data_IF_857178847874
#
_entry.id   IF_857178847874
#
_cell.length_a   1.000
_cell.length_b   1.000
_cell.length_c   1.000
_cell.angle_alpha   90.00
_cell.angle_beta   90.00
_cell.angle_gamma   90.00
#
_symmetry.space_group_name_H-M   'P 1'
#
loop_
_entity.id
_entity.type
_entity.pdbx_description
1 polymer ?
#
# COMPACT_ATOMS: atom_id res chain seq x y z
N UNK A 1 -17.72 -21.43 -13.12
CA UNK A 1 -16.43 -20.99 -12.80
C UNK A 1 -16.38 -19.49 -13.34
N UNK A 2 -16.10 -18.46 -13.04
CA UNK A 2 -15.99 -17.30 -13.71
C UNK A 2 -14.92 -16.57 -12.70
N UNK A 3 -13.95 -15.70 -13.82
CA UNK A 3 -12.25 -15.47 -13.44
C UNK A 3 -12.33 -14.78 -11.94
N UNK A 4 -11.12 -15.36 -11.75
CA UNK A 4 -10.67 -14.47 -10.68
C UNK A 4 -9.26 -13.87 -11.68
N UNK A 5 -9.35 -12.72 -12.24
CA UNK A 5 -7.84 -11.81 -12.56
C UNK A 5 -6.90 -12.03 -11.37
N UNK A 6 -5.98 -13.03 -11.95
CA UNK A 6 -4.79 -13.44 -10.34
C UNK A 6 -3.95 -12.60 -10.09
N UNK A 7 -3.58 -11.97 -9.48
CA UNK A 7 -1.98 -11.33 -9.22
C UNK A 7 -0.80 -12.10 -9.56
N UNK A 8 -0.88 -12.89 -10.80
CA UNK A 8 -0.35 -14.12 -11.14
C UNK A 8 1.18 -13.92 -10.92
N UNK A 9 1.92 -12.39 -11.13
CA UNK A 9 3.08 -12.85 -10.79
C UNK A 9 3.58 -12.69 -9.25
N UNK A 10 3.24 -12.23 -8.57
CA UNK A 10 3.86 -12.47 -7.18
C UNK A 10 3.85 -13.98 -6.65
N UNK A 11 3.08 -14.62 -6.91
CA UNK A 11 3.02 -16.28 -7.17
C UNK A 11 3.72 -16.36 -8.08
N UNK A 12 4.24 -16.37 -8.92
CA UNK A 12 5.41 -16.76 -10.11
C UNK A 12 6.68 -16.51 -9.39
N UNK A 13 6.94 -15.48 -8.31
CA UNK A 13 7.74 -14.84 -7.96
C UNK A 13 8.55 -15.78 -6.42
N UNK A 14 7.20 -16.33 -5.99
CA UNK A 14 7.66 -17.37 -4.90
C UNK A 14 7.77 -18.68 -5.31
N UNK A 15 7.45 -19.25 -6.70
CA UNK A 15 7.67 -20.42 -7.23
C UNK A 15 9.10 -20.19 -7.74
N UNK A 16 9.45 -19.70 -7.86
CA UNK A 16 10.81 -19.07 -8.82
C UNK A 16 11.83 -19.41 -7.81
N UNK A 17 11.52 -18.88 -6.22
CA UNK A 17 12.21 -18.50 -5.52
C UNK A 17 12.12 -20.06 -4.92
N UNK A 18 11.23 -20.76 -4.55
CA UNK A 18 11.69 -22.37 -4.40
C UNK A 18 12.05 -23.12 -4.91
N UNK A 19 11.72 -23.09 -6.21
CA UNK A 19 12.55 -24.26 -7.45
C UNK A 19 13.82 -23.46 -7.01
N UNK A 20 14.61 -22.74 -6.60
CA UNK A 20 15.67 -21.85 -6.52
C UNK A 20 16.15 -21.28 -8.17
N UNK A 21 15.40 -21.17 -8.83
CA UNK A 21 15.32 -19.98 -10.04
C UNK A 21 16.49 -18.57 -9.67
N UNK A 22 15.62 -18.04 -8.48
CA UNK A 22 15.74 -16.42 -8.42
C UNK A 22 16.67 -17.11 -6.51
N UNK A 23 16.97 -15.85 -5.66
CA UNK A 23 17.50 -15.96 -4.93
C UNK A 23 16.67 -15.05 -3.85
N UNK A 24 15.89 -14.06 -4.18
CA UNK A 24 14.92 -13.13 -3.34
C UNK A 24 14.01 -12.97 -4.60
N UNK A 25 12.49 -12.98 -4.04
CA UNK A 25 11.37 -12.71 -4.38
C UNK A 25 10.68 -11.30 -3.92
N UNK A 26 10.22 -9.85 -4.35
CA UNK A 26 9.73 -8.91 -3.18
C UNK A 26 8.16 -9.15 -3.91
N UNK A 27 7.52 -9.23 -2.75
CA UNK A 27 5.84 -9.78 -2.77
C UNK A 27 5.24 -9.33 -1.84
N UNK A 28 3.87 -8.85 -2.05
CA UNK A 28 2.71 -8.34 -1.86
C UNK A 28 2.66 -9.22 -0.42
N UNK A 29 1.40 -9.04 0.60
CA UNK A 29 1.20 -9.53 1.40
C UNK A 29 -0.47 -9.94 0.76
N UNK A 30 -0.88 -11.19 1.42
CA UNK A 30 -0.43 -12.00 2.56
C UNK A 30 0.61 -12.79 2.03
N UNK A 31 1.04 -12.76 0.68
CA UNK A 31 2.22 -13.63 0.44
C UNK A 31 3.37 -13.66 1.18
N UNK A 32 3.79 -13.00 1.90
CA UNK A 32 5.17 -12.84 2.44
C UNK A 32 4.56 -13.58 3.75
N UNK A 33 3.88 -12.95 4.44
CA UNK A 33 3.63 -13.88 5.54
C UNK A 33 3.54 -15.46 5.46
N UNK A 34 2.56 -15.30 4.31
CA UNK A 34 2.28 -17.29 4.07
C UNK A 34 3.11 -18.17 3.94
N UNK A 35 4.65 -17.34 3.05
CA UNK A 35 5.79 -18.01 2.96
C UNK A 35 6.42 -18.51 3.92
N UNK A 36 6.63 -17.35 4.74
CA UNK A 36 7.57 -17.24 6.07
C UNK A 36 6.57 -18.08 7.35
N UNK A 37 5.15 -18.16 7.30
CA UNK A 37 4.73 -18.84 7.99
C UNK A 37 4.79 -20.28 7.64
N UNK A 38 5.17 -20.62 6.48
CA UNK A 38 5.19 -22.43 5.74
C UNK A 38 6.99 -22.54 6.32
N UNK A 39 7.37 -22.10 6.90
CA UNK A 39 9.12 -21.89 6.63
C UNK A 39 9.55 -22.01 5.12
N UNK A 40 9.39 -21.93 3.94
CA UNK A 40 9.22 -21.90 3.12
C UNK A 40 10.56 -20.85 2.73
N UNK A 41 10.48 -19.75 3.10
CA UNK A 41 11.26 -18.36 2.62
C UNK A 41 11.27 -17.90 4.32
N UNK A 42 12.27 -17.07 4.27
CA UNK A 42 12.41 -16.10 5.47
C UNK A 42 12.22 -14.39 4.89
N UNK A 43 11.22 -13.79 5.97
CA UNK A 43 11.64 -11.97 5.45
C UNK A 43 13.14 -11.67 6.05
N UNK A 44 13.46 -11.02 4.31
CA UNK A 44 14.86 -10.31 4.35
C UNK A 44 14.72 -8.55 5.11
N UNK A 45 13.18 -7.72 4.38
CA UNK A 45 13.13 -6.70 4.37
C UNK A 45 11.71 -6.88 4.80
N UNK A 46 11.09 -5.98 6.04
CA UNK A 46 9.56 -5.74 5.99
C UNK A 46 9.43 -4.41 5.72
N UNK A 47 8.89 -3.84 4.79
CA UNK A 47 9.13 -2.34 4.19
C UNK A 47 7.85 -1.43 5.33
N UNK A 48 6.95 -2.15 5.77
CA UNK A 48 6.16 -0.91 7.00
C UNK A 48 7.11 -1.08 8.83
N UNK A 49 8.37 -1.54 8.58
CA UNK A 49 9.03 -2.00 9.83
C UNK A 49 11.02 -1.37 9.57
N UNK A 50 11.07 -1.98 8.39
CA UNK A 50 12.33 -2.15 8.44
C UNK A 50 13.00 -0.43 7.36
N UNK A 51 14.10 -0.17 7.90
CA UNK A 51 14.66 1.10 7.30
C UNK A 51 15.39 0.20 5.77
N UNK A 52 14.85 1.24 4.86
CA UNK A 52 15.18 2.53 4.97
C UNK A 52 13.61 3.29 4.84
N UNK A 53 12.37 2.04 4.61
CA UNK A 53 10.99 2.17 4.43
C UNK A 53 10.66 2.68 5.52
N UNK A 54 10.91 2.34 6.62
CA UNK A 54 10.01 2.56 8.26
C UNK A 54 9.28 3.68 8.61
N UNK A 55 8.53 3.77 8.29
CA UNK A 55 7.21 4.79 8.83
C UNK A 55 7.27 5.78 7.33
N UNK A 56 7.13 5.43 5.88
CA UNK A 56 6.79 6.07 5.09
C UNK A 56 5.68 5.67 4.17
N UNK A 57 4.68 6.25 3.64
CA UNK A 57 3.77 5.70 2.90
C UNK A 57 4.13 5.44 1.15
N UNK A 58 4.09 3.97 0.97
CA UNK A 58 4.40 3.61 -0.32
C UNK A 58 3.09 3.91 -1.28
N UNK A 59 2.33 3.84 -1.21
CA UNK A 59 1.08 4.32 -1.78
C UNK A 59 0.55 5.49 -1.59
N UNK A 60 -0.30 6.23 -2.82
CA UNK A 60 -0.54 7.34 -2.99
C UNK A 60 -1.98 7.61 -3.45
N UNK A 61 -2.76 8.14 -3.08
CA UNK A 61 -4.51 8.77 -3.80
C UNK A 61 -3.44 10.03 -4.63
N UNK A 62 -4.39 9.62 -5.89
CA UNK A 62 -4.22 10.66 -7.03
C UNK A 62 -4.88 11.68 -7.19
N UNK A 63 -5.37 12.48 -7.78
CA UNK A 63 -6.55 13.25 -8.10
C UNK A 63 -5.37 14.14 -9.53
N UNK A 64 -6.57 14.37 -10.62
CA UNK A 64 -5.73 14.81 -11.73
C UNK A 64 -5.71 16.28 -11.48
N UNK A 65 -4.52 16.88 -11.95
CA UNK A 65 -4.59 18.62 -11.53
C UNK A 65 -6.06 19.43 -12.27
N UNK A 66 -6.43 19.01 -13.51
CA UNK A 66 -7.50 19.71 -13.49
C UNK A 66 -8.88 19.50 -12.62
N UNK A 67 -9.50 18.80 -12.45
CA UNK A 67 -10.29 18.04 -11.01
C UNK A 67 -10.20 18.88 -10.11
N UNK A 68 -8.64 18.43 -9.30
CA UNK A 68 -7.93 19.32 -8.15
C UNK A 68 -8.56 20.75 -7.99
N UNK A 69 -8.03 21.91 -9.49
CA UNK A 69 -8.54 23.05 -9.73
C UNK A 69 -9.69 23.60 -9.78
N UNK A 70 -10.36 22.87 -10.43
CA UNK A 70 -11.73 22.87 -11.16
C UNK A 70 -12.96 22.63 -9.97
N UNK A 71 -12.88 21.39 -9.64
CA UNK A 71 -13.76 21.33 -8.45
C UNK A 71 -13.00 20.58 -6.84
N UNK A 72 -12.72 21.51 -5.86
CA UNK A 72 -11.55 21.48 -5.02
C UNK A 72 -12.67 20.77 -3.82
N UNK A 73 -13.45 21.46 -3.46
CA UNK A 73 -14.77 20.93 -2.82
C UNK A 73 -14.81 19.15 -2.70
N UNK A 74 -15.04 18.93 -4.39
CA UNK A 74 -15.18 17.42 -4.79
C UNK A 74 -14.10 16.65 -3.94
N UNK A 75 -12.69 17.07 -4.07
CA UNK A 75 -11.55 15.99 -3.58
C UNK A 75 -11.57 16.42 -2.10
N UNK A 76 -11.97 17.09 -1.33
CA UNK A 76 -11.90 17.27 0.19
C UNK A 76 -12.81 16.36 0.93
N UNK A 77 -13.91 16.90 -0.09
CA UNK A 77 -14.97 15.33 0.21
C UNK A 77 -14.60 14.27 0.12
N UNK A 78 -13.77 13.92 -0.94
CA UNK A 78 -13.47 12.02 -0.59
C UNK A 78 -12.34 11.98 -0.16
N UNK A 79 -11.20 13.20 0.03
CA UNK A 79 -10.34 12.94 0.92
C UNK A 79 -11.15 11.97 2.51
N UNK A 80 -11.86 13.19 3.14
CA UNK A 80 -12.79 12.82 4.08
C UNK A 80 -13.75 11.67 4.01
N UNK A 81 -14.26 11.63 3.16
CA UNK A 81 -14.88 10.22 3.01
C UNK A 81 -13.57 8.86 3.18
N UNK A 82 -12.56 9.01 2.55
CA UNK A 82 -11.77 8.35 3.20
C UNK A 82 -11.03 7.85 4.50
N UNK A 83 -10.75 8.91 5.10
CA UNK A 83 -10.10 9.26 6.22
C UNK A 83 -11.64 8.25 7.33
N UNK A 84 -12.77 9.05 6.85
CA UNK A 84 -13.61 7.94 7.76
C UNK A 84 -13.68 6.42 7.57
N UNK A 85 -13.79 6.25 5.82
CA UNK A 85 -13.62 4.77 5.85
C UNK A 85 -12.25 3.58 6.77
N UNK A 86 -11.14 4.83 6.77
CA UNK A 86 -9.89 4.26 7.90
C UNK A 86 -10.12 4.23 8.95
N UNK A 87 -10.70 5.11 9.99
CA UNK A 87 -11.00 5.14 10.79
C UNK A 87 -11.96 3.88 11.37
N UNK A 88 -12.77 3.93 10.55
CA UNK A 88 -13.86 2.41 10.42
C UNK A 88 -13.38 1.10 10.85
N UNK A 89 -12.77 1.31 9.85
CA UNK A 89 -12.01 0.04 9.58
C UNK A 89 -11.26 -0.04 10.77
N UNK A 90 -10.10 1.03 11.08
CA UNK A 90 -9.00 0.14 12.36
C UNK A 90 -10.07 -0.38 13.56
N UNK A 91 -11.43 0.94 13.78
CA UNK A 91 -12.77 0.35 14.79
C UNK A 91 -12.88 -0.78 14.24
N UNK A 92 -13.11 -1.35 13.77
CA UNK A 92 -13.76 -2.84 13.27
C UNK A 92 -13.07 -3.91 11.88
N UNK A 93 -12.24 -4.34 12.45
CA UNK A 93 -11.36 -5.14 11.34
C UNK A 93 -12.30 -5.97 11.20
N UNK A 94 -12.60 -6.72 11.87
CA UNK A 94 -13.64 -7.96 11.45
C UNK A 94 -14.55 -8.01 10.69
N UNK A 95 -15.18 -6.98 10.94
CA UNK A 95 -16.45 -6.53 10.36
C UNK A 95 -16.52 -6.31 8.74
N UNK A 96 -14.92 -5.24 8.46
CA UNK A 96 -14.37 -4.99 7.65
C UNK A 96 -14.05 -6.21 6.67
N UNK A 97 -12.88 -7.12 6.91
CA UNK A 97 -13.22 -8.49 6.67
C UNK A 97 -14.01 -8.75 5.89
N UNK A 98 -15.12 -9.29 6.87
CA UNK A 98 -16.53 -9.48 6.24
C UNK A 98 -17.27 -9.01 5.06
N UNK A 99 -16.45 -8.04 4.64
CA UNK A 99 -17.41 -6.39 3.96
C UNK A 99 -16.64 -7.28 2.59
N UNK A 100 -15.02 -7.64 2.71
CA UNK A 100 -14.55 -7.66 1.66
C UNK A 100 -14.51 -9.12 0.80
N UNK A 101 -14.70 -10.01 1.90
CA UNK A 101 -15.19 -11.30 1.96
C UNK A 101 -16.48 -11.39 0.67
N UNK A 102 -17.43 -10.78 1.43
CA UNK A 102 -18.83 -10.60 0.48
C UNK A 102 -18.83 -9.96 -0.69
N UNK A 103 -18.49 -8.85 -0.44
CA UNK A 103 -18.18 -7.53 -2.10
C UNK A 103 -17.07 -8.63 -2.54
N UNK A 104 -16.12 -9.23 -2.30
CA UNK A 104 -15.55 -10.02 -3.33
C UNK A 104 -14.32 -9.08 -3.42
N UNK A 105 -14.45 -8.04 -2.87
CA UNK A 105 -12.95 -7.08 -3.35
C UNK A 105 -11.35 -7.76 -3.11
N UNK A 106 -10.98 -8.77 -2.03
CA UNK A 106 -9.84 -8.88 -2.10
C UNK A 106 -10.38 -10.83 -2.30
N UNK A 107 -9.35 -11.92 -2.68
CA UNK A 107 -9.17 -13.12 -2.69
C UNK A 107 -8.52 -13.08 -0.78
N UNK A 108 -9.16 -13.43 -0.29
CA UNK A 108 -8.99 -14.12 1.17
C UNK A 108 -8.88 -15.82 1.22
N UNK A 109 -8.42 -16.11 1.13
CA UNK A 109 -7.80 -17.75 1.57
C UNK A 109 -7.82 -18.13 3.44
N UNK A 110 -7.02 -17.12 3.56
CA UNK A 110 -7.07 -17.24 5.47
C UNK A 110 -7.71 -16.02 6.44
N UNK A 111 -8.70 -16.55 6.76
CA UNK A 111 -9.56 -15.31 7.32
C UNK A 111 -8.57 -14.71 8.49
N UNK A 112 -8.04 -15.75 9.29
CA UNK A 112 -7.34 -15.67 10.66
C UNK A 112 -6.10 -14.76 10.41
N UNK A 113 -5.65 -14.48 9.45
CA UNK A 113 -4.16 -13.98 8.69
C UNK A 113 -4.19 -12.80 8.07
N UNK A 114 -5.44 -12.40 7.37
CA UNK A 114 -6.48 -11.16 6.69
C UNK A 114 -7.18 -10.57 8.18
N UNK A 115 -7.46 -11.37 9.04
CA UNK A 115 -8.26 -10.22 9.99
C UNK A 115 -7.06 -9.24 11.30
N UNK A 116 -5.86 -10.36 11.26
CA UNK A 116 -4.39 -10.36 11.33
C UNK A 116 -3.71 -8.80 11.06
N UNK A 117 -3.44 -8.84 9.97
CA UNK A 117 -2.81 -7.97 9.01
C UNK A 117 -3.82 -6.51 9.04
N UNK A 118 -5.25 -6.95 8.82
CA UNK A 118 -5.96 -5.37 9.42
C UNK A 118 -5.88 -4.83 10.78
N UNK A 119 -5.82 -5.54 11.45
CA UNK A 119 -5.30 -4.86 12.67
C UNK A 119 -4.00 -4.43 13.07
N UNK A 120 -3.22 -4.98 11.79
CA UNK A 120 -1.20 -4.37 11.89
C UNK A 120 -1.21 -3.14 11.07
N UNK A 121 -1.69 -2.96 10.37
CA UNK A 121 -1.80 -2.24 9.08
C UNK A 121 -2.73 -0.76 10.24
N UNK A 122 -1.80 0.81 9.77
CA UNK A 122 -2.09 1.81 10.33
C UNK A 122 -3.03 2.34 9.04
N UNK A 123 -3.66 3.13 10.14
CA UNK A 123 -4.51 4.00 9.00
C UNK A 123 -4.76 5.44 10.01
N UNK A 124 -4.74 6.21 8.79
CA UNK A 124 -4.62 7.35 8.88
C UNK A 124 -6.30 7.95 9.09
N UNK A 125 -6.18 9.13 10.22
CA UNK A 125 -7.84 8.83 10.73
C UNK A 125 -8.33 10.34 10.48
N UNK A 126 -9.07 11.23 11.17
CA UNK A 126 -9.53 12.43 10.91
C UNK A 126 -8.24 13.87 12.06
N UNK A 127 -7.88 13.17 12.94
CA UNK A 127 -7.82 13.35 14.20
C UNK A 127 -5.88 12.66 13.96
N UNK A 128 -5.31 12.11 13.72
CA UNK A 128 -4.27 11.80 12.71
C UNK A 128 -3.76 12.52 11.50
N UNK A 129 -4.55 13.24 10.78
CA UNK A 129 -4.98 13.94 9.33
C UNK A 129 -3.51 14.66 9.11
N UNK A 130 -2.86 14.75 8.62
CA UNK A 130 -1.95 15.77 8.39
C UNK A 130 -0.23 15.69 9.49
N UNK A 131 -0.57 14.45 10.13
CA UNK A 131 0.55 14.82 11.32
C UNK A 131 2.50 13.82 10.18
N UNK A 132 1.58 13.43 9.49
CA UNK A 132 2.43 12.70 8.77
C UNK A 132 3.24 13.37 7.30
N UNK A 133 4.41 13.28 7.32
CA UNK A 133 5.02 13.72 5.90
C UNK A 133 4.73 13.46 4.85
N UNK A 134 3.66 13.35 4.30
CA UNK A 134 3.90 12.98 3.07
C UNK A 134 4.26 13.44 1.70
N UNK A 135 4.68 14.59 2.03
CA UNK A 135 5.44 15.73 0.85
C UNK A 135 7.24 14.93 1.10
N UNK A 136 7.60 14.95 2.81
CA UNK A 136 8.45 13.67 2.24
C UNK A 136 9.00 12.87 1.85
N UNK A 137 7.92 12.02 2.12
CA UNK A 137 7.56 11.14 1.48
C UNK A 137 8.08 10.32 0.10
N UNK A 138 7.30 11.73 -0.47
CA UNK A 138 7.04 11.64 -2.17
C UNK A 138 8.50 12.23 -2.44
N UNK A 139 9.01 12.71 -1.82
CA UNK A 139 10.73 13.75 -1.74
C UNK A 139 11.45 12.35 -1.83
N UNK A 140 11.32 11.23 -1.08
CA UNK A 140 12.09 10.25 -0.93
C UNK A 140 12.16 9.64 -2.13
N UNK A 141 10.78 8.63 -2.26
CA UNK A 141 10.80 7.97 -3.37
C UNK A 141 11.05 8.65 -4.81
N UNK A 142 10.77 10.25 -5.01
CA UNK A 142 11.52 10.90 -5.91
C UNK A 142 13.07 10.64 -6.22
N UNK A 143 13.82 10.83 -5.11
CA UNK A 143 14.77 10.81 -5.04
C UNK A 143 15.80 9.14 -5.21
N UNK A 144 14.73 8.81 -4.61
CA UNK A 144 14.50 6.46 -4.74
C UNK A 144 15.21 6.11 -6.48
N UNK A 145 13.82 7.30 -7.05
CA UNK A 145 13.50 6.69 -8.33
C UNK A 145 14.65 7.19 -9.16
N UNK A 146 15.06 8.60 -9.31
CA UNK A 146 15.95 9.19 -9.71
C UNK A 146 17.60 8.56 -9.70
N UNK A 147 17.78 7.72 -8.24
CA UNK A 147 19.18 7.01 -8.42
C UNK A 147 19.41 5.71 -8.93
N UNK A 148 17.50 5.42 -9.34
CA UNK A 148 18.00 3.74 -10.47
C UNK A 148 17.44 4.26 -11.44
N UNK A 149 17.55 5.67 -12.17
CA UNK A 149 17.63 5.85 -13.24
C UNK A 149 15.91 5.68 -13.76
N UNK A 150 14.97 5.61 -13.16
CA UNK A 150 13.37 6.00 -13.53
C UNK A 150 12.88 7.14 -13.55
N UNK A 151 13.46 7.98 -12.76
CA UNK A 151 13.19 9.44 -12.79
C UNK A 151 14.03 10.12 -13.34
N UNK A 152 13.48 10.94 -14.82
CA UNK A 152 14.15 12.16 -15.42
C UNK A 152 14.01 13.49 -15.01
N UNK A 153 14.28 14.03 -14.92
CA UNK A 153 14.63 15.42 -14.20
C UNK A 153 14.81 15.85 -12.57
N UNK A 154 14.63 16.75 -12.15
CA UNK A 154 14.67 17.12 -10.77
C UNK A 154 14.31 16.61 -9.52
N UNK A 155 14.21 15.55 -9.11
CA UNK A 155 12.99 15.35 -7.68
C UNK A 155 12.60 15.74 -7.30
N UNK A 156 13.31 17.28 -6.58
CA UNK A 156 12.43 18.25 -5.85
C UNK A 156 11.27 19.43 -6.61
N UNK A 157 11.55 19.36 -8.08
CA UNK A 157 10.69 19.96 -8.66
C UNK A 157 9.75 19.02 -9.41
N UNK A 158 9.84 17.76 -9.10
CA UNK A 158 8.86 16.51 -9.48
C UNK A 158 7.55 16.59 -8.07
N UNK A 159 8.27 16.52 -6.80
CA UNK A 159 7.36 16.71 -5.99
C UNK A 159 6.52 17.72 -5.93
N UNK A 160 7.17 19.05 -6.02
CA UNK A 160 6.51 19.76 -6.08
C UNK A 160 5.78 20.37 -6.87
N UNK A 161 5.65 19.38 -8.09
CA UNK A 161 4.45 19.58 -9.45
C UNK A 161 3.49 18.46 -9.05
N UNK A 162 3.03 17.55 -8.50
CA UNK A 162 2.51 16.65 -7.97
C UNK A 162 1.62 16.41 -6.62
N UNK A 163 2.38 17.41 -5.46
CA UNK A 163 1.85 17.22 -4.01
C UNK A 163 0.97 18.34 -3.99
N UNK A 164 -0.13 18.75 -3.43
CA UNK A 164 -0.92 19.65 -3.21
C UNK A 164 -1.73 19.36 -1.90
N UNK A 165 -1.90 20.60 -1.40
CA UNK A 165 -2.40 20.34 0.47
C UNK A 165 -4.41 20.59 0.02
N UNK A 166 -4.93 19.91 0.43
CA UNK A 166 -6.22 19.42 0.17
C UNK A 166 -7.18 20.04 1.64
#
# INVERSE_FOLDING_TARGET
MRGACRTQRCYQELQALYNGEIDVAAVWDPLGDIAEASGKAKVLVDISKDAPFAGKYCCFYYASSKVVKENPEEIKALYNAVLKAQKWINENPEEALDLIIKGQYSQVEDKELAAKLLKDYEYETAETAGSHDVKGDIKYFAEELKKIGYLEGDPTQFTENIYQEV
#
